data_IF_899540596852
#
_entry.id   IF_899540596852
#
_cell.length_a   1.000
_cell.length_b   1.000
_cell.length_c   1.000
_cell.angle_alpha   90.00
_cell.angle_beta   90.00
_cell.angle_gamma   90.00
#
_symmetry.space_group_name_H-M   'P 1'
#
loop_
_entity.id
_entity.type
_entity.pdbx_description
1 polymer ?
#
# COMPACT_ATOMS: atom_id res chain seq x y z
N UNK A 1 -45.72 -50.77 -0.19
CA UNK A 1 -45.39 -50.37 1.19
C UNK A 1 -43.89 -50.15 0.63
N UNK A 2 -43.27 -49.33 -0.27
CA UNK A 2 -42.08 -49.13 -0.85
C UNK A 2 -41.06 -47.77 0.45
N UNK A 3 -40.17 -48.95 1.03
CA UNK A 3 -39.51 -48.05 2.19
C UNK A 3 -37.93 -47.31 1.23
N UNK A 4 -37.74 -46.43 1.16
CA UNK A 4 -36.63 -45.58 0.52
C UNK A 4 -35.88 -44.93 1.52
N UNK A 5 -34.67 -45.96 1.61
CA UNK A 5 -33.34 -45.44 2.35
C UNK A 5 -32.52 -43.94 1.37
N UNK A 6 -32.95 -43.08 2.26
CA UNK A 6 -31.97 -41.70 1.56
C UNK A 6 -30.37 -42.34 2.82
N UNK A 7 -29.22 -41.96 2.01
CA UNK A 7 -28.34 -42.32 2.50
C UNK A 7 -27.59 -41.15 2.36
N UNK A 8 -27.37 -39.90 3.45
CA UNK A 8 -26.62 -39.26 3.79
C UNK A 8 -25.32 -39.36 3.57
N UNK A 9 -24.73 -39.32 2.70
CA UNK A 9 -23.31 -38.96 2.71
C UNK A 9 -22.92 -37.99 3.65
N UNK A 10 -22.03 -37.48 4.64
CA UNK A 10 -21.35 -36.38 5.30
C UNK A 10 -20.28 -36.97 5.04
N UNK A 11 -19.39 -35.80 3.54
CA UNK A 11 -18.60 -35.19 3.82
C UNK A 11 -17.33 -34.51 4.78
N UNK A 12 -17.00 -34.88 5.53
CA UNK A 12 -16.45 -34.37 6.47
C UNK A 12 -15.00 -33.85 5.60
N UNK A 13 -14.65 -32.92 5.08
CA UNK A 13 -13.34 -32.29 4.85
C UNK A 13 -12.56 -31.85 6.39
N UNK A 14 -11.82 -32.99 6.26
CA UNK A 14 -10.51 -32.59 7.42
C UNK A 14 -9.74 -31.69 6.90
N UNK A 15 -9.61 -30.64 7.11
CA UNK A 15 -8.91 -29.61 6.15
C UNK A 15 -7.53 -29.83 7.66
N UNK A 16 -6.81 -30.36 7.34
CA UNK A 16 -5.50 -30.26 8.34
C UNK A 16 -5.29 -28.74 8.19
N UNK A 17 -5.63 -28.02 9.21
CA UNK A 17 -4.92 -26.88 9.47
C UNK A 17 -3.88 -27.24 10.34
N UNK A 18 -2.65 -26.84 9.47
CA UNK A 18 -1.48 -26.60 10.35
C UNK A 18 -1.80 -24.80 11.26
N UNK A 19 -2.03 -25.61 12.64
CA UNK A 19 -1.97 -24.42 13.64
C UNK A 19 -0.12 -24.43 13.69
N UNK A 20 0.34 -23.85 12.32
CA UNK A 20 1.57 -23.16 13.06
C UNK A 20 0.90 -21.95 14.01
N UNK A 21 1.52 -21.87 15.34
CA UNK A 21 1.31 -20.64 15.86
C UNK A 21 2.00 -19.41 14.88
N UNK A 22 1.32 -18.42 14.70
CA UNK A 22 1.38 -17.19 14.26
C UNK A 22 2.36 -16.99 15.68
N UNK A 23 3.51 -17.09 16.12
CA UNK A 23 4.21 -16.44 17.28
C UNK A 23 4.32 -15.22 16.13
N UNK A 24 3.54 -14.03 16.69
CA UNK A 24 3.57 -12.48 16.74
C UNK A 24 4.80 -12.11 17.71
N UNK A 25 6.07 -12.54 17.20
CA UNK A 25 6.83 -11.64 18.33
C UNK A 25 7.35 -10.57 17.55
N UNK A 26 5.76 -9.71 17.87
CA UNK A 26 6.47 -8.08 19.01
C UNK A 26 7.79 -7.46 19.10
N UNK A 27 8.57 -6.86 18.35
CA UNK A 27 9.72 -6.78 18.80
C UNK A 27 9.46 -5.86 19.99
N UNK A 28 9.90 -6.22 21.12
CA UNK A 28 10.13 -5.06 21.78
C UNK A 28 10.87 -4.08 21.88
N UNK A 29 10.15 -2.70 21.95
CA UNK A 29 11.27 -1.59 22.05
C UNK A 29 12.08 -1.67 23.29
N UNK A 30 13.29 -0.75 22.91
CA UNK A 30 13.99 -0.57 23.95
C UNK A 30 13.91 0.37 24.69
N UNK A 31 14.05 -0.09 26.28
CA UNK A 31 13.62 0.44 27.35
C UNK A 31 14.01 2.55 27.72
N UNK A 32 15.46 2.17 26.24
CA UNK A 32 16.02 3.25 26.39
C UNK A 32 16.27 4.57 24.93
N UNK A 33 14.84 3.94 24.29
CA UNK A 33 14.12 4.14 23.51
C UNK A 33 13.65 5.80 23.47
N UNK A 34 14.53 6.93 22.50
CA UNK A 34 13.89 8.36 22.62
C UNK A 34 13.76 8.89 21.37
N UNK A 35 13.74 8.13 20.35
CA UNK A 35 13.18 8.65 19.15
C UNK A 35 12.97 7.22 18.45
N UNK A 36 11.74 7.50 17.52
CA UNK A 36 10.86 6.01 16.83
C UNK A 36 10.83 7.25 15.40
N UNK A 37 11.39 6.56 14.44
CA UNK A 37 11.12 7.04 13.15
C UNK A 37 10.76 5.69 12.10
N UNK A 38 9.19 6.06 11.93
CA UNK A 38 8.61 4.49 11.43
C UNK A 38 8.68 5.23 9.98
N UNK A 39 8.53 4.16 8.79
CA UNK A 39 8.11 4.95 7.37
C UNK A 39 7.75 3.87 6.66
N UNK A 40 6.27 4.15 5.71
CA UNK A 40 5.60 2.94 5.31
C UNK A 40 5.52 3.34 3.62
N UNK A 41 5.30 2.51 2.73
CA UNK A 41 4.49 2.44 1.45
C UNK A 41 3.33 2.86 1.82
N UNK A 42 2.72 3.48 1.08
CA UNK A 42 1.08 3.28 0.69
C UNK A 42 0.62 2.18 0.25
N UNK A 43 -0.45 2.12 0.96
CA UNK A 43 -1.19 0.79 1.05
C UNK A 43 -1.96 0.46 -0.51
N UNK A 44 -2.42 -0.93 -0.76
CA UNK A 44 -2.55 -1.28 -1.72
C UNK A 44 -3.12 0.12 -2.80
N UNK A 45 -2.98 0.19 -4.02
CA UNK A 45 -3.68 0.93 -4.92
C UNK A 45 -3.81 0.66 -6.45
N UNK A 46 -4.56 1.27 -7.29
CA UNK A 46 -5.30 0.69 -8.58
C UNK A 46 -3.68 0.97 -9.31
N UNK A 47 -3.77 0.49 -10.57
CA UNK A 47 -2.70 1.29 -11.16
C UNK A 47 -2.74 1.95 -11.61
N UNK A 48 -1.22 2.85 -12.42
CA UNK A 48 -1.70 4.32 -13.32
C UNK A 48 -2.22 4.11 -14.51
N UNK A 49 -2.03 3.29 -14.98
CA UNK A 49 -2.20 2.83 -16.81
C UNK A 49 -3.57 1.55 -16.69
N UNK A 50 -4.63 1.67 -16.68
CA UNK A 50 -5.31 0.31 -16.77
C UNK A 50 -5.17 -0.40 -18.47
N UNK A 51 -5.65 -1.60 -18.24
CA UNK A 51 -5.49 -2.09 -19.56
C UNK A 51 -6.93 -2.16 -20.19
N UNK A 52 -6.99 -1.69 -21.51
CA UNK A 52 -7.93 -1.11 -22.40
C UNK A 52 -9.09 -2.32 -22.39
N UNK A 53 -8.10 -3.38 -22.45
CA UNK A 53 -9.31 -4.50 -23.08
C UNK A 53 -10.03 -5.31 -22.87
N UNK A 54 -10.31 -5.03 -21.16
CA UNK A 54 -11.38 -5.59 -20.59
C UNK A 54 -12.46 -4.53 -19.94
N UNK A 55 -13.64 -4.96 -20.03
CA UNK A 55 -14.51 -4.24 -19.69
C UNK A 55 -14.37 -4.00 -17.87
N UNK A 56 -14.06 -3.13 -17.31
CA UNK A 56 -14.40 -3.35 -15.64
C UNK A 56 -15.27 -2.67 -15.34
N UNK A 57 -15.74 -3.11 -14.02
CA UNK A 57 -16.72 -3.17 -12.70
C UNK A 57 -15.80 -2.77 -11.72
N UNK A 58 -14.77 -2.29 -11.68
CA UNK A 58 -14.00 -1.62 -10.42
C UNK A 58 -12.99 -0.95 -10.57
N UNK A 59 -12.63 -0.03 -9.84
CA UNK A 59 -11.24 0.81 -10.06
C UNK A 59 -12.23 2.14 -10.24
N UNK A 60 -12.98 2.92 -9.53
CA UNK A 60 -14.16 3.64 -10.07
C UNK A 60 -13.77 4.58 -8.94
N UNK A 61 -12.70 4.55 -8.24
CA UNK A 61 -11.82 5.45 -7.41
C UNK A 61 -10.98 6.29 -8.47
N UNK A 62 -10.24 5.44 -9.46
CA UNK A 62 -9.78 6.29 -10.33
C UNK A 62 -8.02 5.54 -10.15
N UNK A 63 -6.87 5.88 -11.41
CA UNK A 63 -5.64 5.66 -11.31
C UNK A 63 -4.61 5.93 -10.30
N UNK A 64 -3.68 5.44 -9.94
CA UNK A 64 -3.23 5.42 -8.97
C UNK A 64 -4.14 5.62 -7.35
N UNK A 65 -5.39 5.54 -7.01
CA UNK A 65 -6.36 5.83 -6.08
C UNK A 65 -5.77 4.46 -4.80
N UNK A 66 -6.07 4.73 -3.74
CA UNK A 66 -5.88 4.04 -2.75
C UNK A 66 -7.32 3.31 -2.68
N UNK A 67 -7.22 1.54 -2.60
CA UNK A 67 -8.47 1.15 -2.86
C UNK A 67 -8.65 1.00 -1.37
N UNK A 68 -10.10 -0.04 -1.30
CA UNK A 68 -10.95 -0.27 -0.12
C UNK A 68 -9.96 -0.98 0.78
N UNK A 69 -8.42 -2.26 0.31
CA UNK A 69 -7.69 -2.82 0.80
C UNK A 69 -6.73 -2.16 1.51
N UNK A 70 -6.45 -0.89 0.49
CA UNK A 70 -4.84 -0.20 0.25
C UNK A 70 -6.01 0.76 2.10
N UNK A 71 -6.75 0.74 2.25
CA UNK A 71 -7.67 1.03 3.13
C UNK A 71 -7.21 0.80 4.80
N UNK A 72 -7.78 -0.54 4.54
CA UNK A 72 -8.26 -1.29 5.73
C UNK A 72 -6.41 -2.19 6.13
N UNK A 73 -5.58 -1.85 4.79
CA UNK A 73 -3.89 -2.40 5.45
C UNK A 73 -3.62 -1.23 6.44
N UNK A 74 -3.75 0.23 6.13
CA UNK A 74 -3.14 1.56 6.79
C UNK A 74 -3.90 1.51 8.29
N UNK A 75 -5.30 1.33 8.29
CA UNK A 75 -5.83 1.16 9.21
C UNK A 75 -4.94 0.31 10.27
N UNK A 76 -4.71 -1.34 9.87
CA UNK A 76 -4.33 -2.31 10.43
C UNK A 76 -3.38 -2.04 10.88
N UNK A 77 -2.18 -1.41 10.17
CA UNK A 77 -0.76 -1.07 10.47
C UNK A 77 -1.10 0.38 11.67
N UNK A 78 -1.88 1.42 11.08
CA UNK A 78 -2.40 2.16 12.85
C UNK A 78 -2.31 1.35 14.30
N UNK A 79 -2.87 0.13 14.21
CA UNK A 79 -3.48 -0.48 15.48
C UNK A 79 -1.72 -1.23 15.55
N UNK A 80 -1.79 -1.89 15.02
CA UNK A 80 -0.09 -2.78 15.40
C UNK A 80 0.75 -1.53 15.43
N UNK A 81 1.07 -0.26 14.85
CA UNK A 81 1.92 1.01 15.59
C UNK A 81 1.21 1.16 17.09
N UNK A 82 0.19 1.13 17.22
CA UNK A 82 -0.41 1.70 18.65
C UNK A 82 -0.29 0.77 19.23
N UNK A 83 -0.18 -0.90 19.40
CA UNK A 83 0.16 -1.82 20.45
C UNK A 83 2.11 -1.40 20.51
N UNK A 84 2.27 -0.83 19.58
CA UNK A 84 4.11 -0.86 19.64
C UNK A 84 5.09 -0.01 19.98
N UNK A 85 4.54 0.99 19.86
CA UNK A 85 4.88 2.20 20.51
C UNK A 85 3.60 3.39 21.38
N UNK A 86 2.64 2.49 21.96
CA UNK A 86 1.81 3.36 22.51
C UNK A 86 2.36 3.73 23.77
N UNK A 87 3.03 3.06 24.67
CA UNK A 87 3.42 3.26 25.75
C UNK A 87 4.89 4.62 25.97
N UNK A 88 4.95 4.64 24.75
CA UNK A 88 5.90 6.12 24.23
C UNK A 88 5.03 7.18 23.72
N UNK A 89 3.69 7.02 24.37
CA UNK A 89 2.68 8.37 22.97
C UNK A 89 1.54 8.42 24.09
N UNK A 90 0.93 9.87 24.16
CA UNK A 90 -0.73 9.57 24.84
C UNK A 90 -1.75 8.81 24.01
N UNK A 91 -2.36 8.33 24.85
CA UNK A 91 -3.53 8.34 24.08
C UNK A 91 -4.53 8.87 22.99
N UNK A 92 -4.00 10.50 23.40
CA UNK A 92 -4.87 11.15 22.51
C UNK A 92 -3.26 11.83 21.75
N UNK A 93 -3.68 12.11 20.59
CA UNK A 93 -2.57 13.58 19.93
C UNK A 93 -2.10 14.59 20.93
N UNK A 94 -0.65 14.56 20.61
CA UNK A 94 0.07 15.12 21.37
C UNK A 94 0.94 16.27 20.27
N UNK A 95 1.13 17.42 20.42
CA UNK A 95 1.59 18.53 19.21
C UNK A 95 3.40 17.76 19.60
N UNK A 96 3.47 17.88 20.64
CA UNK A 96 5.12 17.63 21.00
C UNK A 96 5.70 16.43 21.29
N UNK A 97 4.57 15.38 20.68
CA UNK A 97 5.14 13.76 20.93
C UNK A 97 5.07 13.21 19.58
N UNK A 98 4.69 13.39 18.50
CA UNK A 98 4.54 13.18 17.71
C UNK A 98 4.30 14.04 16.30
N UNK A 99 5.17 14.17 15.27
CA UNK A 99 4.95 14.20 13.93
C UNK A 99 4.41 13.39 12.60
N UNK A 100 3.68 13.53 11.65
CA UNK A 100 3.31 12.65 10.65
C UNK A 100 3.38 13.26 9.34
N UNK A 101 4.40 13.00 8.56
CA UNK A 101 4.35 13.23 7.27
C UNK A 101 4.09 12.28 6.26
N UNK A 102 3.75 13.17 4.88
CA UNK A 102 3.29 12.27 3.70
C UNK A 102 3.71 13.07 2.28
N UNK A 103 3.61 12.33 1.69
CA UNK A 103 3.62 12.86 0.03
C UNK A 103 2.38 13.48 -0.46
N UNK A 104 2.29 14.18 -1.73
CA UNK A 104 1.66 14.81 -2.32
C UNK A 104 0.36 14.14 -2.83
N UNK A 105 0.81 13.03 -3.23
CA UNK A 105 0.01 11.81 -3.63
C UNK A 105 -1.10 11.28 -3.09
N UNK A 106 -2.61 11.51 -3.11
CA UNK A 106 -3.91 11.01 -3.30
C UNK A 106 -3.23 9.62 -2.39
N UNK A 107 -3.24 8.79 -2.62
CA UNK A 107 -3.06 7.36 -1.76
C UNK A 107 -1.90 7.46 -0.95
N UNK A 108 -1.10 8.67 -0.91
CA UNK A 108 -0.18 8.48 0.85
C UNK A 108 -0.93 9.21 1.64
N UNK A 109 -1.50 10.23 1.19
CA UNK A 109 -2.37 11.17 2.09
C UNK A 109 -3.58 10.21 2.75
N UNK A 110 -4.02 9.60 1.88
CA UNK A 110 -5.69 8.93 2.36
C UNK A 110 -4.52 7.50 3.48
N UNK A 111 -3.99 7.18 2.76
CA UNK A 111 -3.27 5.97 3.59
C UNK A 111 -2.77 6.60 5.00
N UNK A 112 -1.77 7.53 5.00
CA UNK A 112 -1.71 8.56 6.47
C UNK A 112 -2.91 8.32 7.31
N UNK A 113 -3.88 9.03 6.83
CA UNK A 113 -5.43 9.13 7.07
C UNK A 113 -5.96 8.04 7.98
N UNK A 114 -5.83 6.80 7.79
CA UNK A 114 -6.37 5.79 7.89
C UNK A 114 -5.83 4.99 9.03
N UNK A 115 -3.89 5.59 8.90
CA UNK A 115 -2.81 4.72 10.08
C UNK A 115 -3.42 5.73 11.03
N UNK A 116 -3.36 6.88 11.08
CA UNK A 116 -4.03 7.67 12.24
C UNK A 116 -5.35 7.01 12.85
N UNK A 117 -6.21 7.23 12.15
CA UNK A 117 -7.50 6.64 12.76
C UNK A 117 -7.51 5.21 13.79
N UNK A 118 -6.21 3.90 13.17
CA UNK A 118 -5.81 2.85 13.67
C UNK A 118 -5.36 3.36 14.75
N UNK A 119 -4.11 4.74 14.98
CA UNK A 119 -3.26 4.88 15.88
C UNK A 119 -3.88 5.72 16.34
N UNK A 120 -4.70 6.60 16.67
CA UNK A 120 -5.35 7.61 17.25
C UNK A 120 -7.17 7.17 17.63
N UNK A 121 -7.47 5.85 18.08
CA UNK A 121 -8.47 6.05 18.39
C UNK A 121 -8.95 7.34 19.04
N UNK A 122 -10.05 8.20 19.27
CA UNK A 122 -10.83 9.18 19.97
C UNK A 122 -10.73 8.48 21.53
N UNK A 123 -10.18 9.46 22.47
CA UNK A 123 -9.96 9.10 24.15
C UNK A 123 -10.32 10.00 24.30
N UNK A 124 -10.91 10.76 25.73
CA UNK A 124 -11.39 11.72 26.59
C UNK A 124 -11.46 13.43 25.86
N UNK A 125 -10.84 13.61 25.52
CA UNK A 125 -11.09 15.53 24.73
C UNK A 125 -10.43 15.14 23.10
N UNK A 126 -9.91 14.04 22.71
CA UNK A 126 -10.28 13.99 20.95
C UNK A 126 -11.78 13.08 20.75
N UNK A 127 -12.39 13.14 21.92
CA UNK A 127 -14.05 12.58 21.36
C UNK A 127 -14.80 13.51 20.80
N UNK A 128 -14.64 14.43 20.04
CA UNK A 128 -15.44 15.31 19.75
C UNK A 128 -16.88 15.00 18.77
N UNK A 129 -16.76 13.58 18.90
CA UNK A 129 -18.47 13.36 17.99
C UNK A 129 -18.77 11.63 18.81
N UNK A 130 -19.83 11.40 19.42
CA UNK A 130 -19.53 10.11 20.08
C UNK A 130 -20.44 8.89 19.54
N UNK A 131 -20.79 9.67 17.65
CA UNK A 131 -21.03 9.19 16.74
C UNK A 131 -20.19 8.43 15.65
N UNK A 132 -18.58 8.75 16.15
CA UNK A 132 -17.66 8.81 14.83
C UNK A 132 -16.47 8.46 16.10
N UNK A 133 -16.09 6.87 15.67
CA UNK A 133 -14.57 6.69 16.24
C UNK A 133 -13.28 7.06 15.65
N UNK A 134 -13.04 8.51 14.99
CA UNK A 134 -12.24 9.18 14.33
C UNK A 134 -12.48 10.50 15.29
N UNK A 135 -10.92 11.04 15.25
CA UNK A 135 -9.98 12.32 15.97
C UNK A 135 -9.56 12.76 14.77
N UNK A 136 -9.75 13.83 14.15
CA UNK A 136 -9.13 14.95 13.05
C UNK A 136 -7.02 14.78 13.77
N UNK A 137 -6.18 14.40 13.46
CA UNK A 137 -4.86 14.19 13.46
C UNK A 137 -4.08 15.13 12.43
N UNK A 138 -3.09 16.02 12.55
CA UNK A 138 -3.14 16.99 11.85
C UNK A 138 -1.55 16.60 11.25
N UNK A 139 -1.36 16.41 9.78
CA UNK A 139 0.03 16.16 9.28
C UNK A 139 0.68 17.02 8.14
N UNK A 140 1.81 17.40 7.75
CA UNK A 140 2.85 17.84 7.21
C UNK A 140 2.89 17.36 5.78
N UNK A 141 2.41 17.73 4.67
CA UNK A 141 3.05 17.32 3.20
C UNK A 141 4.31 17.78 2.67
N UNK A 142 5.41 16.71 2.58
CA UNK A 142 6.41 17.12 2.00
C UNK A 142 7.31 16.06 1.14
N UNK A 143 7.24 16.39 -0.68
CA UNK A 143 7.60 16.24 -1.47
C UNK A 143 8.91 16.24 -1.52
N UNK A 144 9.98 17.02 -0.75
CA UNK A 144 11.77 17.22 -0.91
C UNK A 144 11.26 15.92 0.37
N UNK A 145 11.26 15.29 0.56
CA UNK A 145 11.72 14.33 1.89
C UNK A 145 11.46 13.31 1.06
N UNK A 146 9.68 13.22 0.73
CA UNK A 146 8.91 11.94 0.39
C UNK A 146 9.04 11.23 -0.82
N UNK A 147 9.12 12.32 -1.59
CA UNK A 147 8.99 12.30 -3.00
C UNK A 147 10.54 12.94 -4.27
N UNK A 148 11.57 12.92 -3.58
CA UNK A 148 12.65 13.34 -3.93
C UNK A 148 12.84 13.39 -5.78
N UNK A 149 12.32 12.08 -6.18
CA UNK A 149 12.17 11.57 -7.78
C UNK A 149 11.52 12.43 -8.84
N UNK A 150 10.49 13.13 -8.00
CA UNK A 150 9.62 13.69 -8.43
C UNK A 150 9.90 15.54 -8.25
N UNK A 151 10.45 15.71 -7.83
CA UNK A 151 11.11 17.20 -7.70
C UNK A 151 10.62 18.06 -8.67
N UNK A 152 10.11 19.21 -8.97
CA UNK A 152 9.93 20.02 -10.15
C UNK A 152 11.44 20.36 -10.44
N UNK A 153 12.05 21.34 -11.18
CA UNK A 153 13.05 22.02 -12.08
C UNK A 153 14.31 21.30 -10.60
N UNK A 154 14.60 20.39 -10.48
CA UNK A 154 15.75 19.35 -10.08
C UNK A 154 17.05 18.91 -11.27
N UNK A 155 17.96 19.29 -11.66
CA UNK A 155 18.97 18.75 -12.61
C UNK A 155 19.61 17.19 -12.36
N UNK A 156 20.03 17.28 -10.79
CA UNK A 156 20.47 16.33 -10.48
C UNK A 156 19.48 15.28 -10.37
N UNK A 157 18.62 14.99 -10.21
CA UNK A 157 17.65 14.50 -9.93
C UNK A 157 17.27 13.90 -11.55
N UNK A 158 17.18 15.10 -12.47
CA UNK A 158 16.46 14.98 -13.79
C UNK A 158 17.45 13.60 -14.33
N UNK A 159 19.00 14.40 -14.17
CA UNK A 159 20.10 13.50 -14.68
C UNK A 159 20.38 12.04 -13.93
N UNK A 160 19.45 12.03 -13.30
CA UNK A 160 19.53 10.53 -12.27
C UNK A 160 18.48 9.81 -13.23
N UNK A 161 17.44 10.04 -13.45
CA UNK A 161 16.26 9.46 -13.45
C UNK A 161 15.68 9.07 -14.67
N UNK A 162 16.84 10.20 -15.57
CA UNK A 162 16.27 9.78 -17.36
C UNK A 162 16.67 8.54 -18.15
N UNK A 163 17.66 8.05 -17.46
CA UNK A 163 18.72 7.00 -17.84
C UNK A 163 17.88 5.81 -17.25
N UNK A 164 17.23 6.31 -16.17
CA UNK A 164 16.15 4.59 -15.97
C UNK A 164 14.86 4.82 -16.67
N UNK A 165 14.21 6.25 -17.01
CA UNK A 165 13.08 6.19 -17.45
C UNK A 165 12.74 6.17 -19.13
N UNK A 166 14.49 6.49 -19.85
CA UNK A 166 14.26 5.39 -20.88
C UNK A 166 14.87 4.84 -21.28
N UNK A 167 15.16 3.73 -20.69
CA UNK A 167 15.79 2.47 -20.64
C UNK A 167 16.85 2.58 -20.92
N UNK A 168 17.95 3.84 -20.80
CA UNK A 168 19.28 3.82 -21.26
C UNK A 168 20.43 3.09 -20.48
N UNK A 169 20.30 2.56 -19.40
CA UNK A 169 21.43 2.33 -18.26
C UNK A 169 21.29 0.86 -19.14
N UNK A 170 22.97 0.26 -19.61
CA UNK A 170 23.14 -0.46 -20.15
C UNK A 170 22.82 -1.97 -19.06
N UNK A 171 22.50 -2.26 -18.28
CA UNK A 171 21.40 -3.05 -17.92
C UNK A 171 19.87 -2.99 -18.43
N UNK A 172 19.25 -2.26 -18.49
CA UNK A 172 18.18 -1.81 -18.85
C UNK A 172 18.13 -2.25 -20.84
N UNK A 173 19.19 -1.41 -21.05
CA UNK A 173 19.10 -1.87 -22.58
C UNK A 173 19.43 -3.44 -22.75
N UNK A 174 20.09 -4.18 -21.74
CA UNK A 174 20.46 -5.44 -21.97
C UNK A 174 19.06 -5.97 -21.91
N UNK A 175 18.51 -5.93 -20.61
CA UNK A 175 16.70 -6.49 -20.38
C UNK A 175 16.44 -6.10 -21.53
N UNK A 176 16.33 -4.96 -22.25
CA UNK A 176 15.10 -5.29 -23.17
C UNK A 176 15.45 -5.62 -24.86
N UNK A 177 16.79 -5.81 -25.12
CA UNK A 177 17.27 -6.85 -25.81
C UNK A 177 17.11 -8.25 -25.34
N UNK A 178 17.79 -8.45 -24.50
CA UNK A 178 17.33 -10.18 -23.94
C UNK A 178 16.02 -10.79 -23.96
N UNK A 179 15.13 -9.75 -23.41
CA UNK A 179 13.51 -9.67 -23.70
C UNK A 179 12.76 -9.38 -24.63
N UNK A 180 13.71 -9.07 -25.96
CA UNK A 180 12.75 -8.56 -27.36
C UNK A 180 11.58 -8.98 -27.40
N UNK A 181 11.65 -10.44 -27.05
CA UNK A 181 9.70 -11.12 -27.77
C UNK A 181 8.72 -10.93 -26.80
N UNK A 182 9.08 -10.55 -25.87
CA UNK A 182 7.85 -10.38 -24.22
C UNK A 182 7.79 -8.75 -24.31
N UNK A 183 8.27 -7.82 -24.65
CA UNK A 183 8.25 -6.67 -24.88
C UNK A 183 7.47 -6.49 -26.18
N UNK A 184 7.79 -7.29 -27.16
CA UNK A 184 6.97 -6.85 -28.77
C UNK A 184 5.84 -7.69 -28.35
N UNK A 185 5.82 -8.54 -28.01
CA UNK A 185 3.92 -9.23 -27.23
C UNK A 185 3.39 -8.18 -26.58
N UNK A 186 3.57 -7.47 -25.52
CA UNK A 186 3.43 -6.74 -24.44
C UNK A 186 2.79 -5.56 -25.60
N UNK A 187 3.44 -5.02 -26.21
CA UNK A 187 3.69 -3.63 -27.02
C UNK A 187 2.14 -4.06 -27.71
N UNK A 188 2.21 -5.06 -28.90
CA UNK A 188 1.34 -5.95 -29.94
C UNK A 188 -0.20 -6.09 -29.37
N UNK A 189 -0.16 -6.59 -27.64
CA UNK A 189 -0.89 -6.78 -27.20
C UNK A 189 -2.17 -5.48 -26.26
N UNK A 190 -1.19 -4.37 -25.81
CA UNK A 190 -1.38 -3.68 -25.02
C UNK A 190 -1.73 -2.23 -25.53
N UNK A 191 -1.18 -2.35 -26.96
CA UNK A 191 -0.91 -1.10 -27.84
C UNK A 191 0.12 0.14 -27.05
N UNK A 192 0.79 -0.59 -26.07
CA UNK A 192 1.67 0.74 -25.19
C UNK A 192 3.18 0.53 -25.59
N UNK A 193 4.29 1.52 -25.52
CA UNK A 193 5.34 0.86 -26.04
C UNK A 193 6.46 -0.17 -25.45
N UNK A 194 6.90 -0.33 -26.68
CA UNK A 194 7.96 -1.64 -26.37
C UNK A 194 9.42 -0.87 -25.49
N UNK A 195 8.85 -1.27 -23.85
CA UNK A 195 9.46 -0.49 -22.61
C UNK A 195 9.61 -1.51 -21.78
N UNK A 196 10.73 -1.32 -20.69
CA UNK A 196 10.63 -1.93 -19.46
C UNK A 196 9.46 -1.20 -18.66
N UNK A 197 9.22 -0.15 -18.87
CA UNK A 197 8.41 0.92 -17.82
C UNK A 197 6.74 0.25 -18.59
N UNK A 198 6.25 -0.09 -19.87
CA UNK A 198 5.31 -0.70 -20.23
C UNK A 198 4.89 -2.10 -19.37
N UNK A 199 5.84 -3.24 -19.78
CA UNK A 199 5.92 -4.28 -19.09
C UNK A 199 5.63 -4.15 -17.55
N UNK A 200 6.23 -3.19 -16.99
CA UNK A 200 6.21 -2.82 -15.22
C UNK A 200 4.62 -2.28 -14.78
N UNK A 201 4.09 -1.47 -15.86
CA UNK A 201 2.90 -1.32 -15.68
C UNK A 201 1.97 -2.53 -15.61
N UNK A 202 2.04 -2.95 -17.19
CA UNK A 202 1.48 -4.17 -17.11
C UNK A 202 0.84 -5.25 -16.23
N UNK A 203 2.73 -5.93 -15.85
CA UNK A 203 2.67 -6.23 -14.09
C UNK A 203 1.94 -5.50 -13.22
N UNK A 204 2.09 -4.58 -13.07
CA UNK A 204 0.67 -3.64 -11.94
C UNK A 204 -0.70 -4.29 -12.17
N UNK A 205 -1.30 -3.85 -13.37
CA UNK A 205 -2.30 -4.33 -13.58
C UNK A 205 -2.69 -5.63 -13.11
N UNK A 206 -1.30 -6.48 -13.53
CA UNK A 206 -1.87 -8.14 -13.09
C UNK A 206 -1.95 -8.17 -11.32
N UNK A 207 -1.03 -7.69 -10.44
CA UNK A 207 -0.74 -7.90 -9.59
C UNK A 207 -2.03 -6.49 -8.60
N UNK A 208 -2.76 -6.16 -8.89
CA UNK A 208 -3.38 -4.92 -8.40
C UNK A 208 -4.77 -5.35 -9.09
N UNK A 209 -5.19 -6.19 -10.16
CA UNK A 209 -6.79 -6.79 -10.33
C UNK A 209 -7.40 -7.07 -8.97
#
# INVERSE_FOLDING_TARGET
>A
MLIIWYVAIYCIVLSLEQDIPLVLETAVIDENAKLVIFGMRHGNCHPGKFLNKNSRTWGFEGVYELTQFGKREGFGFGKELREFIGPFVGNNYMQHEVAFYTSSTNRCQMTLQVVMAGFYPPDTFAEWNHALEWSPVPYTIDDSMLRMHSIPNCNTTQRAWEPIIYDNLPELVHMTVTNAKLLDYIAEHTGWNRSIESASDLADNILKM
#
